data_IF_310360790268
#
_entry.id   IF_310360790268
#
_cell.length_a   1.000
_cell.length_b   1.000
_cell.length_c   1.000
_cell.angle_alpha   90.00
_cell.angle_beta   90.00
_cell.angle_gamma   90.00
#
_symmetry.space_group_name_H-M   'P 1'
#
loop_
_entity.id
_entity.type
_entity.pdbx_description
1 polymer ?
#
# COMPACT_ATOMS: atom_id res chain seq x y z
N UNK A 1 52.86 24.75 27.50
CA UNK A 1 53.29 24.25 26.50
C UNK A 1 52.06 23.57 25.14
N UNK A 2 51.91 23.84 24.22
CA UNK A 2 50.75 23.94 23.11
C UNK A 2 50.32 24.72 22.63
N UNK A 3 50.72 25.65 21.91
CA UNK A 3 50.25 26.64 21.00
C UNK A 3 49.45 25.83 19.88
N UNK A 4 47.57 26.02 19.91
CA UNK A 4 47.09 25.98 19.14
C UNK A 4 46.88 27.27 17.84
N UNK A 5 47.77 27.56 17.33
CA UNK A 5 48.11 28.26 15.87
C UNK A 5 48.34 27.40 14.88
N UNK A 6 47.14 27.21 13.99
CA UNK A 6 46.98 26.20 12.79
C UNK A 6 46.40 27.47 12.02
N UNK A 7 46.90 28.50 11.99
CA UNK A 7 46.83 29.28 11.11
C UNK A 7 47.58 29.48 10.05
N UNK A 8 48.35 28.51 9.14
CA UNK A 8 49.35 28.77 8.17
C UNK A 8 48.51 29.69 7.11
N UNK A 9 48.98 30.67 6.48
CA UNK A 9 48.68 31.57 5.25
C UNK A 9 48.46 30.65 4.30
N UNK A 10 48.91 29.81 4.22
CA UNK A 10 48.53 29.32 2.75
C UNK A 10 47.35 28.46 2.62
N UNK A 11 47.02 27.83 3.78
CA UNK A 11 45.80 26.94 3.98
C UNK A 11 43.98 27.80 3.72
N UNK A 12 44.68 28.64 4.19
CA UNK A 12 43.30 29.74 3.98
C UNK A 12 42.36 29.71 2.58
N UNK A 13 42.98 29.63 1.53
CA UNK A 13 42.34 30.03 0.48
C UNK A 13 41.52 28.30 -0.11
N UNK A 14 42.29 27.32 0.79
CA UNK A 14 41.74 25.78 0.37
C UNK A 14 40.50 25.77 1.47
N UNK A 15 40.37 26.12 3.09
CA UNK A 15 39.66 25.89 3.77
C UNK A 15 38.02 26.88 3.48
N UNK A 16 38.68 28.23 2.52
CA UNK A 16 37.70 28.92 2.34
C UNK A 16 36.92 28.25 0.97
N UNK A 17 37.69 27.87 -0.06
CA UNK A 17 37.05 26.98 -1.18
C UNK A 17 36.50 25.96 -0.84
N UNK A 18 36.94 25.18 0.14
CA UNK A 18 35.88 23.70 0.93
C UNK A 18 34.61 23.78 1.37
N UNK A 19 34.41 25.31 2.57
CA UNK A 19 33.56 25.70 3.09
C UNK A 19 32.52 25.92 1.47
N UNK A 20 33.00 26.84 0.64
CA UNK A 20 32.25 27.47 -0.11
C UNK A 20 31.35 26.11 -1.03
N UNK A 21 32.03 25.01 -1.09
CA UNK A 21 31.77 24.21 -2.21
C UNK A 21 30.44 23.54 -1.06
N UNK A 22 31.25 23.08 0.23
CA UNK A 22 30.29 22.23 0.83
C UNK A 22 28.70 23.27 1.45
N UNK A 23 28.66 24.55 1.67
CA UNK A 23 27.54 25.07 1.30
C UNK A 23 26.72 24.97 0.69
N UNK A 24 27.32 25.18 -1.10
CA UNK A 24 26.60 25.16 -1.96
C UNK A 24 26.17 23.39 -2.39
N UNK A 25 26.83 22.17 -1.71
CA UNK A 25 26.46 21.13 -1.63
C UNK A 25 24.77 21.04 -1.06
N UNK A 26 25.50 21.33 0.41
CA UNK A 26 24.31 21.46 1.31
C UNK A 26 22.75 22.38 0.78
N UNK A 27 22.93 23.39 0.18
CA UNK A 27 22.36 23.87 -0.60
C UNK A 27 21.09 23.46 -1.51
N UNK A 28 21.83 22.96 -2.27
CA UNK A 28 21.44 21.92 -3.35
C UNK A 28 20.48 20.64 -2.81
N UNK A 29 21.32 19.69 -1.48
CA UNK A 29 20.75 19.14 -1.10
C UNK A 29 19.46 19.24 -0.11
N UNK A 30 19.10 20.45 0.23
CA UNK A 30 18.16 21.05 1.08
C UNK A 30 16.86 21.35 -0.44
N UNK A 31 17.48 21.64 -0.99
CA UNK A 31 16.48 22.13 -2.23
C UNK A 31 15.80 20.59 -2.47
N UNK A 32 17.05 20.03 -3.08
CA UNK A 32 16.54 18.39 -3.21
C UNK A 32 15.41 17.85 -1.89
N UNK A 33 15.50 17.58 -1.28
CA UNK A 33 14.65 17.54 -0.48
C UNK A 33 13.35 18.19 0.03
N UNK A 34 13.26 19.67 0.05
CA UNK A 34 12.11 20.51 -0.45
C UNK A 34 11.17 20.28 -1.56
N UNK A 35 12.31 20.34 -2.66
CA UNK A 35 11.41 20.32 -3.76
C UNK A 35 11.55 19.30 -5.30
N UNK A 36 12.47 18.03 -4.53
CA UNK A 36 12.30 17.17 -5.22
C UNK A 36 11.18 15.65 -5.11
N UNK A 37 10.49 16.03 -3.76
CA UNK A 37 9.24 15.47 -3.08
C UNK A 37 7.88 15.78 -3.86
N UNK A 38 7.59 16.05 -5.20
CA UNK A 38 6.52 16.68 -5.45
C UNK A 38 6.33 15.84 -6.94
N UNK A 39 6.86 14.87 -7.61
CA UNK A 39 6.54 14.12 -8.81
C UNK A 39 6.49 13.32 -8.66
N UNK A 40 6.74 12.48 -7.84
CA UNK A 40 6.66 10.41 -7.45
C UNK A 40 5.12 10.25 -6.96
N UNK A 41 4.23 11.47 -5.99
CA UNK A 41 3.36 11.68 -4.93
C UNK A 41 1.99 11.49 -5.58
N UNK A 42 1.43 11.80 -6.64
CA UNK A 42 -0.28 12.00 -7.49
C UNK A 42 -0.11 10.83 -8.65
N UNK A 43 1.24 10.56 -8.72
CA UNK A 43 0.98 9.48 -9.88
C UNK A 43 0.68 8.03 -9.41
N UNK A 44 1.44 8.08 -8.52
CA UNK A 44 1.54 7.06 -7.96
C UNK A 44 0.82 6.42 -6.30
N UNK A 45 0.20 7.57 -6.06
CA UNK A 45 -1.03 7.73 -4.79
C UNK A 45 -2.64 7.28 -5.83
N UNK A 46 -2.80 7.50 -7.36
CA UNK A 46 -3.80 6.97 -7.42
C UNK A 46 -4.67 5.67 -8.03
N UNK A 47 -5.05 5.34 -7.42
CA UNK A 47 -5.76 3.73 -7.85
C UNK A 47 -5.75 3.84 -9.35
N UNK A 48 -5.52 2.97 -10.10
CA UNK A 48 -5.21 2.63 -11.43
C UNK A 48 -6.29 1.16 -11.63
N UNK A 49 -6.25 0.46 -11.08
CA UNK A 49 -6.82 -0.61 -11.19
C UNK A 49 -6.93 -1.69 -9.92
N UNK A 50 -8.21 -2.15 -9.95
CA UNK A 50 -8.37 -3.01 -8.94
C UNK A 50 -8.57 -4.38 -9.60
N UNK A 51 -8.49 -5.79 -8.88
CA UNK A 51 -9.16 -7.05 -9.38
C UNK A 51 -9.29 -7.78 -8.20
N UNK A 52 -10.43 -8.09 -7.78
CA UNK A 52 -11.07 -8.43 -6.55
C UNK A 52 -11.28 -10.23 -7.21
N UNK A 53 -11.14 -10.92 -6.54
CA UNK A 53 -10.95 -12.14 -6.11
C UNK A 53 -11.45 -13.15 -5.29
N UNK A 54 -12.99 -13.49 -5.37
CA UNK A 54 -13.11 -13.87 -3.96
C UNK A 54 -14.60 -15.36 -4.25
N UNK A 55 -14.57 -15.70 -3.32
CA UNK A 55 -15.72 -17.44 -2.98
C UNK A 55 -17.19 -16.91 -2.99
N UNK A 56 -18.00 -17.66 -3.96
CA UNK A 56 -19.42 -16.73 -3.71
C UNK A 56 -19.55 -17.27 -1.84
N UNK A 57 -20.99 -16.63 -1.88
CA UNK A 57 -21.52 -17.06 -0.61
C UNK A 57 -21.84 -18.30 0.23
N UNK A 58 -22.32 -18.47 1.09
CA UNK A 58 -22.93 -19.69 1.77
C UNK A 58 -24.08 -20.36 0.53
N UNK A 59 -24.01 -21.68 0.50
CA UNK A 59 -24.95 -22.41 -0.32
C UNK A 59 -25.36 -23.40 -0.22
N UNK A 60 -26.21 -24.11 -0.40
CA UNK A 60 -26.49 -25.55 -0.33
C UNK A 60 -25.62 -26.42 -0.94
N UNK A 61 -25.46 -27.68 -1.01
CA UNK A 61 -24.45 -28.68 -1.61
C UNK A 61 -24.98 -28.91 -2.77
N UNK A 62 -24.26 -29.18 -3.58
CA UNK A 62 -24.45 -29.45 -5.12
C UNK A 62 -25.00 -30.92 -5.71
N UNK A 63 -24.46 -31.70 -4.89
CA UNK A 63 -24.62 -33.06 -4.42
C UNK A 63 -24.26 -33.83 -3.52
N UNK A 64 -25.01 -34.90 -3.40
CA UNK A 64 -24.89 -36.09 -2.26
C UNK A 64 -24.05 -37.33 -2.70
N UNK A 65 -23.24 -37.47 -1.56
CA UNK A 65 -23.06 -38.82 -1.60
C UNK A 65 -24.07 -40.35 -1.66
N UNK A 66 -23.38 -41.43 -1.79
CA UNK A 66 -24.87 -42.49 -1.61
C UNK A 66 -25.86 -42.26 -0.54
N UNK A 67 -25.16 -42.63 0.72
CA UNK A 67 -25.91 -42.60 2.10
C UNK A 67 -26.06 -41.86 2.74
N UNK A 68 -26.06 -40.26 1.76
CA UNK A 68 -26.50 -39.04 2.94
C UNK A 68 -27.46 -38.62 3.22
N UNK A 69 -27.28 -38.18 4.86
CA UNK A 69 -29.19 -38.61 5.30
C UNK A 69 -29.70 -37.02 5.09
N UNK A 70 -29.21 -36.14 4.49
CA UNK A 70 -29.77 -35.29 4.27
C UNK A 70 -30.21 -35.12 2.07
N UNK A 71 -30.28 -36.05 2.05
CA UNK A 71 -30.56 -36.06 0.71
C UNK A 71 -32.01 -35.61 0.51
N UNK A 72 -32.86 -35.75 1.39
CA UNK A 72 -34.21 -35.68 1.01
C UNK A 72 -34.38 -33.97 2.10
N UNK A 73 -33.68 -33.64 2.46
CA UNK A 73 -33.84 -32.38 2.87
C UNK A 73 -34.26 -31.30 2.35
N UNK A 74 -35.21 -30.87 2.48
CA UNK A 74 -35.77 -29.46 1.54
C UNK A 74 -34.90 -28.06 1.49
N UNK A 75 -33.86 -28.13 0.77
CA UNK A 75 -32.90 -27.14 0.38
C UNK A 75 -33.81 -25.98 -0.27
N UNK A 76 -33.68 -24.76 0.25
CA UNK A 76 -34.34 -23.59 -0.40
C UNK A 76 -33.44 -23.18 -1.38
N UNK A 77 -34.09 -22.81 -2.23
CA UNK A 77 -33.81 -23.12 -3.71
C UNK A 77 -33.49 -23.97 -4.53
N UNK A 78 -33.16 -25.50 -3.89
CA UNK A 78 -32.99 -26.64 -4.68
C UNK A 78 -31.13 -26.81 -4.09
N UNK A 79 -30.73 -27.73 -4.87
CA UNK A 79 -28.83 -27.57 -5.16
C UNK A 79 -28.18 -26.56 -5.57
N UNK A 80 -27.05 -26.39 -5.09
CA UNK A 80 -25.98 -25.44 -5.42
C UNK A 80 -26.71 -23.84 -5.27
N UNK A 81 -28.07 -23.47 -4.63
CA UNK A 81 -28.57 -22.51 -4.52
C UNK A 81 -27.87 -21.59 -3.60
N UNK A 82 -27.42 -20.15 -3.78
CA UNK A 82 -27.36 -19.59 -2.73
C UNK A 82 -27.93 -19.58 -1.55
N UNK A 83 -27.89 -19.46 -0.55
CA UNK A 83 -28.71 -19.41 0.52
C UNK A 83 -28.87 -17.68 1.12
N UNK A 84 -29.56 -17.37 2.05
CA UNK A 84 -30.42 -16.33 2.32
C UNK A 84 -28.91 -15.60 2.97
N UNK A 85 -28.36 -16.75 4.01
CA UNK A 85 -26.84 -16.07 4.75
C UNK A 85 -25.63 -15.85 3.45
N UNK A 86 -25.93 -16.55 2.76
CA UNK A 86 -24.74 -16.46 1.60
C UNK A 86 -24.68 -14.82 0.71
N UNK A 87 -26.31 -14.81 0.37
CA UNK A 87 -26.64 -13.69 0.11
C UNK A 87 -26.21 -12.34 1.22
N UNK A 88 -26.21 -12.23 2.11
CA UNK A 88 -26.02 -11.24 3.05
C UNK A 88 -24.61 -11.72 3.40
N UNK A 89 -23.99 -12.66 3.08
CA UNK A 89 -22.41 -12.40 3.22
C UNK A 89 -21.98 -11.75 1.94
N UNK A 90 -22.37 -11.96 0.99
CA UNK A 90 -22.07 -10.99 -0.39
C UNK A 90 -22.89 -9.61 -0.34
N UNK A 91 -23.51 -8.99 0.50
CA UNK A 91 -24.11 -7.74 0.39
C UNK A 91 -23.00 -7.21 1.52
N UNK A 92 -22.40 -7.80 2.37
CA UNK A 92 -21.61 -7.64 4.00
C UNK A 92 -20.45 -7.25 3.12
N UNK A 93 -19.60 -8.25 2.55
CA UNK A 93 -18.62 -7.86 1.20
C UNK A 93 -18.69 -6.80 0.44
N UNK A 94 -19.61 -6.29 -0.30
CA UNK A 94 -19.91 -5.06 -0.87
C UNK A 94 -19.70 -4.07 -0.05
N UNK A 95 -20.58 -3.93 0.83
CA UNK A 95 -20.55 -2.77 1.81
C UNK A 95 -18.91 -2.39 2.48
N UNK A 96 -18.04 -3.40 2.94
CA UNK A 96 -16.85 -3.27 2.79
C UNK A 96 -15.83 -3.08 2.16
N UNK A 97 -15.84 -3.34 0.97
CA UNK A 97 -15.68 -2.75 -0.25
C UNK A 97 -15.75 -1.29 -0.76
N UNK A 98 -17.63 -0.90 -1.23
CA UNK A 98 -17.34 0.43 -1.42
C UNK A 98 -16.67 1.56 -0.72
N UNK A 99 -16.57 1.66 0.60
CA UNK A 99 -15.16 2.99 1.39
C UNK A 99 -13.63 2.80 1.18
N UNK A 100 -13.48 1.88 0.88
CA UNK A 100 -12.54 1.47 0.90
C UNK A 100 -11.99 1.68 -0.82
N UNK A 101 -12.49 1.37 -1.63
CA UNK A 101 -12.24 1.53 -3.16
C UNK A 101 -14.17 2.03 -4.17
#
# INVERSE_FOLDING_TARGET
>A
MGGWDCWQKGKRGMTVSVCFLGTICLSVMMAYLVFGDSTDEEGVRSLRMIAIIFRHGDRSPTEFYPNDPHRNHPWTGGLGALSELGSQQMYNLGKNLRPRY
#
